data_IF_910135041142
#
_entry.id   IF_910135041142
#
_cell.length_a   1.000
_cell.length_b   1.000
_cell.length_c   1.000
_cell.angle_alpha   90.00
_cell.angle_beta   90.00
_cell.angle_gamma   90.00
#
_symmetry.space_group_name_H-M   'P 1'
#
loop_
_entity.id
_entity.type
_entity.pdbx_description
1 polymer ?
#
# COMPACT_ATOMS: atom_id res chain seq x y z
N UNK A 1 24.75 -27.77 7.96
CA UNK A 1 23.67 -28.83 7.42
C UNK A 1 22.36 -27.49 7.65
N UNK A 2 21.40 -27.71 6.55
CA UNK A 2 20.06 -26.50 7.07
C UNK A 2 19.27 -27.16 7.78
N UNK A 3 18.69 -26.76 9.02
CA UNK A 3 18.25 -27.06 9.97
C UNK A 3 16.86 -27.30 9.20
N UNK A 4 15.55 -28.79 9.48
CA UNK A 4 13.98 -28.49 9.40
C UNK A 4 13.23 -28.26 10.02
N UNK A 5 12.51 -27.55 9.95
CA UNK A 5 11.08 -26.97 10.69
C UNK A 5 10.19 -28.01 10.30
N UNK A 6 9.11 -28.70 11.53
CA UNK A 6 8.27 -29.49 11.54
C UNK A 6 7.27 -28.43 12.11
N UNK A 7 5.80 -28.51 11.06
CA UNK A 7 4.75 -27.67 11.38
C UNK A 7 4.05 -28.74 12.08
N UNK A 8 3.36 -28.80 13.35
CA UNK A 8 2.45 -29.60 13.81
C UNK A 8 0.97 -29.24 14.49
N UNK A 9 0.36 -30.29 14.47
CA UNK A 9 -1.05 -30.00 15.25
C UNK A 9 -1.48 -28.81 14.22
N UNK A 10 -1.72 -29.56 13.24
CA UNK A 10 -2.58 -28.35 11.96
C UNK A 10 -3.04 -29.36 10.93
N UNK A 11 -3.62 -28.61 10.34
CA UNK A 11 -4.30 -29.26 8.76
C UNK A 11 -3.36 -28.43 7.99
N UNK A 12 -2.50 -29.46 6.98
CA UNK A 12 -2.12 -29.10 5.88
C UNK A 12 -2.69 -28.89 4.55
N UNK A 13 -3.22 -28.22 3.66
CA UNK A 13 -3.82 -27.93 2.53
C UNK A 13 -3.04 -28.55 1.13
N UNK A 14 -3.07 -29.62 0.69
CA UNK A 14 -2.10 -29.63 -0.64
C UNK A 14 -3.20 -29.93 -2.18
N UNK A 15 -2.27 -29.76 -3.24
CA UNK A 15 -2.89 -29.39 -4.31
C UNK A 15 -4.14 -30.83 -4.48
N UNK A 16 -3.92 -31.92 -3.70
CA UNK A 16 -4.56 -33.52 -4.07
C UNK A 16 -5.38 -33.56 -2.54
N UNK A 17 -5.07 -33.44 -1.23
CA UNK A 17 -5.30 -34.15 -0.50
C UNK A 17 -4.68 -32.92 1.26
N UNK A 18 -5.35 -33.33 2.08
CA UNK A 18 -4.87 -32.78 3.23
C UNK A 18 -3.38 -33.79 4.55
N UNK A 19 -2.87 -33.15 5.10
CA UNK A 19 -2.09 -33.58 6.13
C UNK A 19 -2.46 -33.13 7.62
N UNK A 20 -1.50 -34.00 8.47
CA UNK A 20 -1.30 -33.50 9.57
C UNK A 20 -0.32 -32.71 10.17
N UNK A 21 1.29 -32.52 9.35
CA UNK A 21 2.01 -32.23 9.31
C UNK A 21 2.69 -32.10 8.07
N UNK A 22 3.81 -31.01 8.39
CA UNK A 22 4.77 -30.52 7.13
C UNK A 22 6.04 -30.39 7.70
N UNK A 23 6.95 -30.88 7.14
CA UNK A 23 8.71 -30.72 7.29
C UNK A 23 9.03 -29.66 6.30
N UNK A 24 9.61 -28.10 6.42
CA UNK A 24 10.07 -27.63 5.84
C UNK A 24 11.85 -27.13 5.84
N UNK A 25 12.20 -26.68 4.99
CA UNK A 25 13.30 -25.59 5.28
C UNK A 25 13.32 -24.54 4.14
N UNK A 26 14.38 -24.61 3.33
CA UNK A 26 14.24 -23.31 2.00
C UNK A 26 13.02 -24.16 1.14
N UNK A 27 13.01 -25.24 1.28
CA UNK A 27 11.61 -26.23 0.42
C UNK A 27 10.74 -26.70 1.34
N UNK A 28 9.53 -27.64 0.88
CA UNK A 28 9.05 -28.48 1.73
C UNK A 28 9.90 -29.63 1.23
N UNK A 29 9.76 -30.56 2.16
CA UNK A 29 10.82 -31.48 2.44
C UNK A 29 9.57 -32.70 1.99
N UNK A 30 8.85 -32.92 3.53
CA UNK A 30 7.62 -34.14 3.29
C UNK A 30 6.48 -32.84 3.67
N UNK A 31 5.26 -34.20 3.75
CA UNK A 31 3.62 -33.62 4.23
C UNK A 31 3.67 -35.34 4.17
N UNK A 32 2.64 -34.49 5.40
CA UNK A 32 2.02 -36.43 5.33
C UNK A 32 2.09 -36.55 7.51
N UNK A 33 2.27 -37.58 7.57
CA UNK A 33 2.35 -38.30 9.60
C UNK A 33 2.99 -38.81 10.11
N UNK A 34 3.12 -38.01 10.96
CA UNK A 34 4.77 -38.98 12.26
C UNK A 34 6.00 -38.41 11.63
N UNK A 35 6.44 -37.76 10.75
CA UNK A 35 7.40 -36.69 10.45
C UNK A 35 8.47 -36.28 11.54
N UNK A 36 9.58 -36.04 11.01
CA UNK A 36 10.92 -35.58 12.06
C UNK A 36 11.28 -34.27 11.65
N UNK A 37 11.09 -33.09 12.38
CA UNK A 37 11.97 -32.02 12.30
C UNK A 37 13.14 -31.66 13.24
N UNK A 38 14.13 -30.88 12.72
CA UNK A 38 15.10 -30.78 13.67
C UNK A 38 15.08 -29.32 15.04
N UNK A 39 13.69 -28.40 14.37
CA UNK A 39 12.68 -28.31 15.10
C UNK A 39 11.26 -28.31 14.85
N UNK A 40 10.35 -27.78 16.17
CA UNK A 40 9.25 -28.15 16.20
C UNK A 40 8.21 -26.74 16.34
N UNK A 41 7.04 -26.61 15.57
CA UNK A 41 6.06 -25.30 15.89
C UNK A 41 4.71 -25.94 15.99
N UNK A 42 4.14 -25.88 17.10
CA UNK A 42 2.64 -26.47 17.06
C UNK A 42 2.03 -25.20 16.36
N UNK A 43 0.66 -25.08 15.57
CA UNK A 43 0.12 -24.57 14.64
C UNK A 43 -1.25 -24.09 16.01
N UNK A 44 -1.39 -25.40 16.93
CA UNK A 44 -2.72 -25.30 17.58
C UNK A 44 -4.24 -25.25 16.44
N UNK A 45 -4.02 -26.18 15.74
CA UNK A 45 -5.01 -26.44 15.14
C UNK A 45 -5.58 -25.69 14.09
N UNK A 46 -4.17 -24.92 13.55
CA UNK A 46 -4.46 -24.30 11.75
C UNK A 46 -4.24 -24.61 10.87
N UNK A 47 -4.95 -24.17 9.39
CA UNK A 47 -4.91 -23.98 8.52
C UNK A 47 -3.83 -23.77 7.80
N UNK A 48 -3.13 -24.99 7.15
CA UNK A 48 -1.55 -24.35 6.22
C UNK A 48 -2.05 -24.36 5.10
N UNK A 49 -1.69 -23.38 4.49
CA UNK A 49 -2.01 -23.30 3.04
C UNK A 49 -0.78 -22.67 2.26
N UNK A 50 -0.61 -23.11 0.69
CA UNK A 50 0.57 -22.16 -0.01
C UNK A 50 0.45 -20.78 0.09
N UNK A 51 1.33 -19.88 0.37
CA UNK A 51 1.06 -18.88 0.30
C UNK A 51 0.61 -17.90 -1.18
N UNK A 52 -0.51 -17.07 -0.79
CA UNK A 52 -1.23 -16.52 -2.42
C UNK A 52 0.11 -16.10 -3.52
N UNK A 53 -0.31 -16.21 -4.25
CA UNK A 53 0.70 -15.76 -5.51
C UNK A 53 -0.14 -14.89 -6.72
N UNK A 54 0.01 -13.72 -6.39
CA UNK A 54 -0.46 -12.65 -6.93
C UNK A 54 0.11 -12.56 -8.50
N UNK A 55 -0.33 -13.07 -10.07
CA UNK A 55 0.59 -12.90 -10.61
C UNK A 55 0.51 -11.87 -11.49
N UNK A 56 -0.42 -10.59 -10.78
CA UNK A 56 -0.15 -9.57 -11.60
C UNK A 56 -0.33 -7.87 -10.60
N UNK A 57 0.40 -7.80 -9.94
CA UNK A 57 0.28 -6.70 -9.37
C UNK A 57 1.12 -5.14 -9.72
N UNK A 58 0.67 -4.16 -9.28
CA UNK A 58 1.73 -3.09 -9.56
C UNK A 58 1.96 -2.67 -8.29
N UNK A 59 3.32 -3.23 -7.45
CA UNK A 59 4.05 -3.13 -6.18
C UNK A 59 4.44 -1.38 -6.34
N UNK A 60 4.69 -0.92 -7.38
CA UNK A 60 5.24 0.42 -7.14
C UNK A 60 4.16 1.25 -6.62
N UNK A 61 2.87 1.10 -7.25
CA UNK A 61 1.59 1.97 -7.75
C UNK A 61 1.48 1.58 -6.28
N UNK A 62 1.10 0.40 -5.63
CA UNK A 62 0.63 0.08 -4.24
C UNK A 62 1.25 0.63 -3.00
N UNK A 63 2.80 0.94 -3.03
CA UNK A 63 3.58 1.78 -2.38
C UNK A 63 3.88 3.13 -2.70
N UNK A 64 3.57 3.35 -3.70
CA UNK A 64 2.94 5.30 -3.88
C UNK A 64 1.80 5.67 -3.03
N UNK A 65 0.53 4.61 -3.00
CA UNK A 65 -0.83 4.99 -2.35
C UNK A 65 -0.70 4.96 -1.13
N UNK A 66 0.41 3.65 -0.88
CA UNK A 66 0.50 3.92 0.77
C UNK A 66 1.14 5.21 1.12
N UNK A 67 1.79 5.72 0.42
CA UNK A 67 2.70 7.12 0.80
C UNK A 67 1.75 8.26 0.56
N UNK A 68 0.28 8.30 0.11
CA UNK A 68 -0.38 9.35 -0.59
C UNK A 68 -1.08 9.67 0.48
N UNK A 69 -1.30 10.93 0.89
CA UNK A 69 -2.52 11.60 1.62
C UNK A 69 -3.73 11.27 1.07
N UNK A 70 -4.59 10.45 1.74
CA UNK A 70 -6.37 10.12 1.18
C UNK A 70 -7.04 11.20 1.28
N UNK A 71 -7.37 11.39 0.35
CA UNK A 71 -8.60 12.44 0.61
C UNK A 71 -9.90 12.29 0.33
N UNK A 72 -9.81 11.05 -0.07
CA UNK A 72 -11.63 10.41 -0.89
C UNK A 72 -12.60 10.75 0.46
N UNK A 73 -13.68 11.41 -0.11
CA UNK A 73 -14.61 11.45 0.54
C UNK A 73 -14.75 12.51 1.26
N UNK A 74 -13.71 13.37 1.64
CA UNK A 74 -12.93 14.35 2.42
C UNK A 74 -14.33 16.05 1.84
N UNK A 75 -14.48 17.01 2.95
CA UNK A 75 -15.14 18.37 2.73
C UNK A 75 -13.94 18.94 2.32
N UNK A 76 -13.79 19.56 1.35
CA UNK A 76 -12.93 21.20 1.06
C UNK A 76 -12.43 21.44 2.38
N UNK A 77 -12.64 21.76 3.31
CA UNK A 77 -11.91 22.23 4.33
C UNK A 77 -10.92 21.65 5.00
N UNK A 78 -11.02 20.36 4.84
CA UNK A 78 -10.29 19.20 5.17
C UNK A 78 -9.53 18.61 4.16
N UNK A 79 -9.70 18.76 2.79
CA UNK A 79 -9.11 18.33 1.64
C UNK A 79 -7.93 19.59 1.87
N UNK A 80 -8.28 20.73 2.40
CA UNK A 80 -6.71 21.65 2.34
C UNK A 80 -6.44 21.44 3.45
N UNK A 81 -6.58 21.16 4.77
CA UNK A 81 -6.42 21.16 5.66
C UNK A 81 -5.49 19.84 6.01
N UNK A 82 -5.07 19.01 5.08
CA UNK A 82 -4.27 17.33 5.39
C UNK A 82 -3.12 17.81 5.22
N UNK A 83 -2.73 18.47 3.38
CA UNK A 83 -1.97 18.87 3.34
C UNK A 83 -0.79 19.91 4.27
N UNK A 84 -1.05 20.06 4.62
CA UNK A 84 -0.57 21.15 5.88
C UNK A 84 0.16 20.64 6.69
N UNK A 85 -0.31 19.32 7.35
CA UNK A 85 0.24 19.01 8.65
C UNK A 85 0.51 17.41 8.06
N UNK A 86 0.52 16.85 7.08
CA UNK A 86 1.33 15.68 5.80
C UNK A 86 2.95 15.95 6.09
N UNK A 87 3.48 15.00 6.70
CA UNK A 87 4.84 14.73 6.36
C UNK A 87 5.40 14.36 4.99
N UNK A 88 6.10 15.07 4.26
CA UNK A 88 6.40 14.78 2.89
C UNK A 88 7.54 13.63 2.69
N UNK A 89 6.76 12.80 2.01
CA UNK A 89 7.68 11.42 1.42
C UNK A 89 8.61 11.69 0.47
N UNK A 90 8.45 11.36 -0.89
CA UNK A 90 8.69 11.04 -2.22
C UNK A 90 9.82 12.96 -2.48
N UNK A 91 11.16 12.37 -1.71
CA UNK A 91 11.99 13.84 -2.86
C UNK A 91 11.07 15.38 -2.13
N UNK A 92 10.82 14.97 -1.16
CA UNK A 92 10.24 16.44 0.15
C UNK A 92 8.97 16.69 -0.86
N UNK A 93 8.38 15.84 -1.16
CA UNK A 93 6.61 16.24 -1.82
C UNK A 93 5.70 15.91 -0.71
N UNK A 94 4.60 16.39 -0.79
CA UNK A 94 3.47 15.98 -0.28
C UNK A 94 2.55 15.38 -1.47
N UNK A 95 2.40 14.29 -1.33
CA UNK A 95 1.29 13.71 -2.48
C UNK A 95 0.01 13.14 -2.30
N UNK A 96 -1.01 14.54 -2.56
CA UNK A 96 -2.47 13.22 -1.96
C UNK A 96 -2.87 13.39 -3.09
N UNK A 97 -3.90 12.51 -2.81
CA UNK A 97 -5.21 12.14 -4.13
C UNK A 97 -6.48 11.60 -3.55
N UNK A 98 -7.66 11.88 -4.29
CA UNK A 98 -9.24 11.44 -3.66
C UNK A 98 -9.96 12.72 -3.87
N UNK A 99 -9.56 14.02 -3.91
CA UNK A 99 -10.44 15.31 -3.50
C UNK A 99 -11.67 15.38 -4.91
N UNK A 100 -12.34 15.84 -4.60
CA UNK A 100 -13.67 15.37 -5.36
C UNK A 100 -14.97 16.30 -4.85
N UNK A 101 -14.84 17.72 -5.90
CA UNK A 101 -15.56 18.84 -5.76
C UNK A 101 -17.10 18.64 -6.16
N UNK A 102 -17.58 17.39 -7.35
CA UNK A 102 -18.49 17.41 -7.21
C UNK A 102 -19.46 16.70 -5.44
N UNK A 103 -18.61 16.29 -4.44
CA UNK A 103 -19.23 16.40 -3.03
C UNK A 103 -19.18 17.69 -2.60
N UNK A 104 -18.90 18.22 -3.04
CA UNK A 104 -19.25 20.04 -2.07
C UNK A 104 -20.37 20.92 -2.59
N UNK A 105 -21.20 20.54 -3.45
CA UNK A 105 -22.72 20.95 -3.59
C UNK A 105 -22.30 21.44 -5.11
N UNK A 106 -21.28 21.00 -6.01
CA UNK A 106 -21.20 21.61 -7.47
C UNK A 106 -20.32 23.03 -7.25
N UNK A 107 -19.36 23.29 -6.12
CA UNK A 107 -18.49 23.72 -6.17
C UNK A 107 -17.31 23.75 -7.18
N UNK A 108 -16.19 25.39 -6.94
CA UNK A 108 -15.58 25.11 -7.79
C UNK A 108 -13.86 24.75 -7.43
N UNK A 109 -13.35 23.97 -8.87
CA UNK A 109 -12.10 23.45 -8.50
C UNK A 109 -11.00 23.86 -7.61
N UNK A 110 -10.23 23.04 -6.61
CA UNK A 110 -9.44 23.33 -5.89
C UNK A 110 -8.22 24.57 -6.71
N UNK A 111 -7.65 25.22 -6.36
CA UNK A 111 -7.11 26.16 -6.26
C UNK A 111 -5.69 26.32 -6.02
N UNK A 112 -4.62 26.65 -5.99
CA UNK A 112 -3.37 26.53 -5.99
C UNK A 112 -3.13 27.27 -4.52
N UNK A 113 -3.95 28.41 -4.62
CA UNK A 113 -3.84 29.65 -2.87
C UNK A 113 -4.29 28.79 -1.97
N UNK A 114 -5.09 27.76 -2.23
CA UNK A 114 -6.06 27.02 -1.48
C UNK A 114 -5.21 26.11 -0.53
N UNK A 115 -4.52 25.05 -1.22
CA UNK A 115 -3.05 24.11 -0.42
C UNK A 115 -2.13 24.83 -0.37
N UNK A 116 -2.21 25.56 1.01
CA UNK A 116 -0.82 25.78 1.82
C UNK A 116 -0.31 24.61 2.23
N UNK A 117 1.16 24.59 2.07
CA UNK A 117 2.08 23.63 2.79
C UNK A 117 3.35 24.22 2.73
N UNK A 118 4.59 23.93 3.36
CA UNK A 118 6.11 24.26 3.46
C UNK A 118 6.40 22.94 2.06
N UNK A 119 6.08 22.36 2.17
CA UNK A 119 6.63 20.75 1.22
C UNK A 119 5.61 21.60 -0.21
N UNK A 120 6.22 21.08 -1.31
CA UNK A 120 5.60 21.28 -2.46
C UNK A 120 4.58 20.65 -2.22
N UNK A 121 3.26 20.57 -3.04
CA UNK A 121 2.04 19.47 -2.96
C UNK A 121 1.61 19.32 -4.45
N UNK A 122 1.20 18.21 -4.96
CA UNK A 122 0.62 17.64 -5.18
C UNK A 122 -1.10 16.63 -5.46
N UNK A 123 -1.81 17.68 -5.13
CA UNK A 123 -3.28 17.01 -4.86
C UNK A 123 -3.76 16.43 -6.18
N UNK A 124 -4.42 15.59 -6.54
CA UNK A 124 -4.99 14.06 -7.27
C UNK A 124 -6.33 14.34 -7.36
N UNK A 125 -6.87 14.40 -8.27
CA UNK A 125 -8.55 14.25 -8.02
C UNK A 125 -8.55 13.09 -8.31
N UNK A 126 -10.03 12.09 -7.39
CA UNK A 126 -10.54 10.89 -7.78
C UNK A 126 -10.56 10.46 -8.78
N UNK A 127 -10.37 11.03 -9.52
CA UNK A 127 -10.61 10.55 -11.59
C UNK A 127 -9.00 9.79 -11.55
N UNK A 128 -7.95 10.61 -11.21
CA UNK A 128 -6.51 10.93 -11.51
C UNK A 128 -6.36 11.36 -12.82
N UNK A 129 -7.00 12.43 -13.60
CA UNK A 129 -7.23 13.03 -14.75
C UNK A 129 -7.04 14.03 -14.47
N UNK A 130 -6.75 14.63 -13.29
CA UNK A 130 -6.68 16.02 -12.92
C UNK A 130 -6.07 16.48 -12.05
N UNK A 131 -4.98 17.35 -11.55
CA UNK A 131 -4.39 17.87 -9.78
C UNK A 131 -4.34 18.75 -10.12
N UNK A 132 -3.48 19.42 -8.77
CA UNK A 132 -3.51 20.97 -8.38
C UNK A 132 -2.11 20.51 -7.35
N UNK A 133 -1.14 21.69 -8.37
CA UNK A 133 -0.02 22.05 -7.58
C UNK A 133 0.01 23.26 -6.86
N UNK A 134 0.60 23.39 -5.49
CA UNK A 134 0.40 24.14 -4.61
C UNK A 134 1.31 25.46 -5.31
N UNK A 135 1.74 26.55 -4.46
CA UNK A 135 2.58 27.50 -5.49
C UNK A 135 3.72 27.42 -5.11
N UNK A 136 4.22 26.54 -3.99
CA UNK A 136 5.08 26.13 -4.27
C UNK A 136 5.60 24.37 -5.09
N UNK A 137 5.58 23.90 -5.40
CA UNK A 137 5.53 22.92 -6.27
C UNK A 137 4.86 23.71 -8.01
N UNK A 138 4.14 24.24 -8.07
CA UNK A 138 4.37 25.42 -9.75
C UNK A 138 5.77 26.13 -9.63
N UNK A 139 6.35 26.64 -9.13
CA UNK A 139 7.66 27.23 -9.14
C UNK A 139 8.63 26.41 -9.08
N UNK A 140 8.81 25.07 -8.41
CA UNK A 140 9.45 23.88 -8.72
C UNK A 140 9.51 23.32 -10.13
N UNK A 141 8.31 22.91 -10.83
CA UNK A 141 7.79 22.90 -11.92
C UNK A 141 8.30 23.32 -13.34
N UNK A 142 8.22 24.62 -12.90
CA UNK A 142 8.73 25.80 -13.78
C UNK A 142 10.01 25.63 -14.02
N UNK A 143 11.10 25.75 -12.40
CA UNK A 143 12.19 25.62 -12.41
C UNK A 143 13.03 24.81 -13.42
N UNK A 144 11.86 23.35 -13.78
CA UNK A 144 13.05 22.76 -14.28
C UNK A 144 12.36 22.39 -15.85
N UNK A 145 11.80 23.28 -16.40
CA UNK A 145 11.11 24.09 -17.78
C UNK A 145 9.42 23.30 -17.97
N UNK A 146 8.96 23.04 -17.18
CA UNK A 146 7.51 22.44 -16.88
C UNK A 146 6.67 23.43 -16.77
N UNK A 147 6.04 23.48 -17.68
CA UNK A 147 4.54 24.70 -18.05
C UNK A 147 3.13 24.35 -17.58
N UNK A 148 3.04 25.34 -16.47
CA UNK A 148 2.07 24.99 -15.28
C UNK A 148 1.26 26.11 -15.28
#
# INVERSE_FOLDING_TARGET
MVKTVRLTNCTVYTPWDTADSLVFSDRVVQVGGGLRGDAEVDLHGALVVPGFVDAHAHVRSTAFKLATVDLQGKSREDVVGYPRRASPTMNGWVYARGWDESLWGGGDYLTPDEIGSESPVLAVRVDGHMGVLNRRGIALARSIGVEV
#
